data_IF_991786673228
#
_entry.id   IF_991786673228
#
_cell.length_a   1.000
_cell.length_b   1.000
_cell.length_c   1.000
_cell.angle_alpha   90.00
_cell.angle_beta   90.00
_cell.angle_gamma   90.00
#
_symmetry.space_group_name_H-M   'P 1'
#
loop_
_entity.id
_entity.type
_entity.pdbx_description
1 polymer ?
#
# COMPACT_ATOMS: atom_id res chain seq x y z
N UNK A 1 -12.96 -7.95 12.37
CA UNK A 1 -13.39 -6.56 12.44
C UNK A 1 -12.36 -5.75 11.74
N UNK A 2 -10.96 -5.83 11.84
CA UNK A 2 -9.94 -5.04 11.61
C UNK A 2 -9.46 -5.10 9.87
N UNK A 3 -9.22 -6.30 9.42
CA UNK A 3 -9.54 -6.76 8.41
C UNK A 3 -10.24 -5.97 7.12
N UNK A 4 -11.34 -5.52 7.56
CA UNK A 4 -12.08 -4.60 6.96
C UNK A 4 -11.51 -3.02 6.84
N UNK A 5 -11.26 -2.95 8.32
CA UNK A 5 -10.69 -1.60 8.58
C UNK A 5 -9.51 -1.42 7.60
N UNK A 6 -8.63 -2.07 7.90
CA UNK A 6 -7.26 -2.22 6.60
C UNK A 6 -7.61 -2.14 5.43
N UNK A 7 -8.87 -2.73 4.71
CA UNK A 7 -8.94 -2.37 3.83
C UNK A 7 -9.80 -1.29 2.93
N UNK A 8 -10.25 -0.60 4.20
CA UNK A 8 -10.98 0.47 3.88
C UNK A 8 -10.21 1.47 3.79
N UNK A 9 -9.04 1.50 4.52
CA UNK A 9 -8.16 2.96 4.78
C UNK A 9 -7.60 2.21 3.26
N UNK A 10 -6.71 1.08 2.82
CA UNK A 10 -6.28 1.24 1.79
C UNK A 10 -6.79 0.90 0.61
N UNK A 11 -7.96 1.00 0.53
CA UNK A 11 -9.03 1.12 -1.05
C UNK A 11 -9.14 2.83 -0.82
N UNK A 12 -8.93 3.35 0.22
CA UNK A 12 -9.63 4.70 0.41
C UNK A 12 -9.03 5.73 0.40
N UNK A 13 -8.13 5.54 1.36
CA UNK A 13 -6.51 6.54 2.06
C UNK A 13 -5.87 6.47 1.14
N UNK A 14 -5.45 5.53 1.24
CA UNK A 14 -4.09 5.21 -0.02
C UNK A 14 -3.88 5.46 -1.84
N UNK A 15 -5.03 5.83 -2.11
CA UNK A 15 -5.08 6.29 -3.67
C UNK A 15 -5.40 7.80 -3.41
N UNK A 16 -5.87 7.88 -2.52
CA UNK A 16 -6.47 9.87 -2.09
C UNK A 16 -5.12 10.15 -2.13
N UNK A 17 -4.04 9.75 -0.69
CA UNK A 17 -2.49 10.33 -0.92
C UNK A 17 -1.96 10.05 -2.39
N UNK A 18 -1.54 9.43 -3.03
CA UNK A 18 -1.18 8.69 -4.27
C UNK A 18 -1.31 9.87 -5.46
N UNK A 19 -2.49 10.20 -5.18
CA UNK A 19 -3.21 11.52 -6.32
C UNK A 19 -2.63 13.05 -5.39
N UNK A 20 -3.03 13.24 -4.20
CA UNK A 20 -2.15 14.34 -3.73
C UNK A 20 -0.10 14.25 -3.93
N UNK A 21 0.45 13.24 -3.49
CA UNK A 21 1.39 12.90 -4.36
C UNK A 21 1.91 13.21 -6.12
N UNK A 22 1.23 12.92 -6.49
CA UNK A 22 1.05 13.31 -8.26
C UNK A 22 0.86 14.88 -8.55
N UNK A 23 0.13 15.43 -7.11
CA UNK A 23 -0.61 16.49 -7.49
C UNK A 23 1.32 17.78 -6.81
N UNK A 24 1.62 17.11 -5.81
CA UNK A 24 3.09 17.83 -5.46
C UNK A 24 4.24 18.10 -6.25
N UNK A 25 4.01 16.06 -6.83
CA UNK A 25 5.57 15.90 -8.29
C UNK A 25 5.34 17.11 -9.62
N UNK A 26 3.89 17.64 -9.74
CA UNK A 26 3.64 18.31 -10.79
C UNK A 26 3.98 19.60 -10.49
N UNK A 27 4.11 20.30 -9.03
CA UNK A 27 4.37 21.34 -8.54
C UNK A 27 5.72 21.47 -8.80
N UNK A 28 6.59 22.96 -9.07
CA UNK A 28 8.09 23.16 -9.00
C UNK A 28 8.59 22.94 -8.07
N UNK A 29 10.13 22.04 -8.25
CA UNK A 29 10.75 21.61 -7.14
C UNK A 29 11.32 22.91 -6.49
N UNK A 30 10.74 22.45 -4.83
CA UNK A 30 11.00 23.67 -3.75
C UNK A 30 10.92 22.93 -2.80
N UNK A 31 11.35 23.70 -2.00
CA UNK A 31 11.30 23.20 -0.05
C UNK A 31 9.37 23.36 0.07
N UNK A 32 8.73 23.93 -0.54
CA UNK A 32 7.33 23.78 -0.09
C UNK A 32 6.67 21.92 -0.82
N UNK A 33 6.88 21.79 -1.49
CA UNK A 33 6.56 20.53 -2.50
C UNK A 33 7.11 19.39 -1.71
N UNK A 34 8.17 19.74 -1.41
CA UNK A 34 9.26 18.52 -1.10
C UNK A 34 8.54 18.55 0.43
N UNK A 35 8.38 19.50 1.64
CA UNK A 35 7.77 19.74 3.06
C UNK A 35 6.35 18.81 2.67
N UNK A 36 5.45 18.92 1.53
CA UNK A 36 4.18 18.36 1.06
C UNK A 36 3.99 16.87 0.90
N UNK A 37 5.22 16.26 0.07
CA UNK A 37 5.40 14.81 -0.15
C UNK A 37 5.73 14.72 1.17
N UNK A 38 7.14 14.66 1.94
CA UNK A 38 7.28 14.03 2.99
C UNK A 38 6.17 13.69 4.30
N UNK A 39 5.19 15.05 4.14
CA UNK A 39 4.05 14.96 4.68
C UNK A 39 3.13 14.01 4.59
N UNK A 40 2.91 13.52 3.14
CA UNK A 40 1.70 12.67 2.54
C UNK A 40 2.77 11.25 3.11
N UNK A 41 4.03 11.21 2.74
CA UNK A 41 4.68 9.75 3.48
C UNK A 41 4.65 9.67 4.40
N UNK A 42 4.77 10.29 5.31
CA UNK A 42 4.57 10.46 6.90
C UNK A 42 3.04 9.88 7.09
N UNK A 43 2.33 10.24 6.49
CA UNK A 43 0.56 9.48 6.99
C UNK A 43 0.29 8.39 6.49
N UNK A 44 1.26 7.85 5.26
CA UNK A 44 1.23 6.50 4.66
C UNK A 44 2.02 5.56 5.82
N UNK A 45 3.02 6.47 6.13
CA UNK A 45 3.79 5.34 6.93
C UNK A 45 2.89 5.56 8.38
N UNK A 46 1.95 5.88 8.63
CA UNK A 46 1.46 5.56 9.96
C UNK A 46 0.04 4.73 10.08
N UNK A 47 -0.38 4.52 8.59
CA UNK A 47 -1.03 3.41 8.32
C UNK A 47 -0.41 2.46 8.50
N UNK A 48 0.73 2.05 7.61
CA UNK A 48 1.58 1.22 8.33
C UNK A 48 1.80 0.69 9.23
N UNK A 49 2.20 1.73 10.64
CA UNK A 49 2.46 1.29 11.41
C UNK A 49 0.72 0.58 12.70
N UNK A 50 0.05 1.18 12.85
CA UNK A 50 -1.26 0.90 12.94
C UNK A 50 -1.93 -0.59 12.43
N UNK A 51 -1.45 -0.85 11.73
CA UNK A 51 -1.64 -2.93 11.15
C UNK A 51 -0.36 -3.13 11.05
N UNK A 52 0.80 -3.30 12.14
CA UNK A 52 1.83 -3.45 12.18
C UNK A 52 2.04 -4.34 10.25
N UNK A 53 2.59 -3.76 9.41
CA UNK A 53 3.11 -3.48 8.19
C UNK A 53 4.24 -3.18 7.83
N UNK A 54 5.73 -4.06 8.60
CA UNK A 54 7.53 -3.55 8.28
C UNK A 54 7.32 -3.56 6.88
N UNK A 55 7.00 -3.77 5.69
CA UNK A 55 7.01 -4.08 4.54
C UNK A 55 6.88 -2.92 3.96
N UNK A 56 5.45 -2.01 4.11
CA UNK A 56 5.05 -0.96 3.92
C UNK A 56 5.31 0.17 4.37
N UNK A 57 6.13 0.58 6.01
CA UNK A 57 7.00 1.31 6.47
C UNK A 57 8.38 1.41 5.72
N UNK A 58 9.01 0.80 5.50
CA UNK A 58 10.61 0.39 4.50
C UNK A 58 9.73 0.77 3.95
N UNK A 59 8.79 0.61 2.98
CA UNK A 59 8.69 1.08 1.54
C UNK A 59 8.31 2.90 1.30
N UNK A 60 7.85 3.34 2.33
CA UNK A 60 7.42 4.69 2.64
C UNK A 60 8.64 5.20 2.92
N UNK A 61 9.56 4.61 3.66
CA UNK A 61 10.56 5.42 4.04
C UNK A 61 11.91 5.43 2.72
N UNK A 62 11.72 4.68 2.33
CA UNK A 62 12.87 4.53 1.16
C UNK A 62 12.14 5.57 0.38
N UNK A 63 10.95 5.85 -0.03
CA UNK A 63 10.12 7.30 -0.63
C UNK A 63 11.16 8.32 -0.30
N UNK A 64 10.79 8.31 0.83
CA UNK A 64 11.15 9.84 1.60
C UNK A 64 12.19 10.33 1.74
N UNK A 65 13.08 8.84 1.50
CA UNK A 65 14.68 9.73 1.62
C UNK A 65 14.39 9.67 -0.01
N UNK A 66 13.91 9.25 -0.79
CA UNK A 66 14.34 9.04 -2.25
C UNK A 66 13.94 11.41 -2.99
N UNK A 67 13.06 11.00 -2.48
CA UNK A 67 11.84 12.82 -2.38
C UNK A 67 13.04 13.77 -1.53
N UNK A 68 13.72 13.33 -0.59
CA UNK A 68 14.52 13.96 0.16
C UNK A 68 15.79 14.44 -0.46
N UNK A 69 16.28 13.42 -1.28
CA UNK A 69 17.82 13.69 -2.31
C UNK A 69 17.31 15.09 -3.63
N UNK A 70 17.93 16.22 -3.55
CA UNK A 70 17.41 16.87 -4.43
C UNK A 70 18.09 16.25 -6.09
N UNK A 71 19.12 15.16 -6.14
CA UNK A 71 19.21 14.52 -7.18
C UNK A 71 18.44 14.22 -7.82
N UNK A 72 16.96 13.54 -7.21
CA UNK A 72 16.51 12.71 -7.83
C UNK A 72 14.94 13.67 -8.70
N UNK A 73 15.03 13.76 -10.38
CA UNK A 73 14.33 14.41 -10.40
C UNK A 73 12.91 13.95 -10.42
N UNK A 74 11.60 15.60 -9.89
CA UNK A 74 10.30 14.70 -9.19
C UNK A 74 9.69 13.88 -10.81
N UNK A 75 10.05 14.26 -12.02
CA UNK A 75 9.48 13.64 -13.41
C UNK A 75 9.79 12.14 -13.35
N UNK A 76 10.92 11.58 -12.92
CA UNK A 76 11.28 10.22 -13.08
C UNK A 76 10.50 9.87 -11.42
N UNK A 77 10.53 10.38 -10.78
CA UNK A 77 10.64 9.87 -9.47
C UNK A 77 8.94 9.79 -9.28
N UNK A 78 7.79 10.38 -10.18
CA UNK A 78 6.69 10.27 -9.63
C UNK A 78 6.00 8.96 -10.01
N UNK A 79 6.29 8.38 -11.24
CA UNK A 79 5.74 7.43 -11.87
C UNK A 79 6.11 6.10 -10.97
N UNK A 80 7.50 5.86 -10.65
CA UNK A 80 7.97 5.03 -10.01
C UNK A 80 7.44 4.76 -8.39
N UNK A 81 7.36 5.79 -7.60
CA UNK A 81 6.99 6.35 -6.39
C UNK A 81 5.37 5.49 -6.22
N UNK A 82 4.74 6.24 -7.38
CA UNK A 82 3.34 5.64 -7.28
C UNK A 82 3.09 4.34 -7.85
N UNK A 83 4.05 3.88 -9.02
CA UNK A 83 3.34 1.86 -8.84
C UNK A 83 4.31 0.96 -7.60
N UNK A 84 5.56 1.88 -6.92
CA UNK A 84 5.84 1.11 -5.72
C UNK A 84 4.44 0.85 -4.84
N UNK A 85 4.05 2.45 -4.74
CA UNK A 85 3.16 2.46 -3.65
C UNK A 85 1.87 1.59 -3.82
N UNK A 86 1.72 1.79 -5.09
CA UNK A 86 0.67 0.97 -5.88
C UNK A 86 0.68 -0.47 -5.10
N UNK A 87 1.85 -1.08 -5.59
CA UNK A 87 2.30 -2.46 -5.43
C UNK A 87 2.20 -3.35 -3.99
N UNK A 88 2.75 -1.95 -3.40
CA UNK A 88 2.62 -2.50 -2.03
C UNK A 88 1.54 -2.25 -1.50
N UNK A 89 0.06 -1.60 -1.79
CA UNK A 89 -1.00 -1.82 -1.69
C UNK A 89 -1.71 -2.95 -1.86
N UNK A 90 -1.49 -3.40 -3.19
CA UNK A 90 -2.01 -4.49 -3.66
C UNK A 90 -1.57 -5.28 -2.97
N UNK A 91 -0.21 -6.01 -1.98
CA UNK A 91 0.19 -6.88 -1.45
C UNK A 91 -0.58 -7.09 -0.04
N UNK A 92 -0.98 -5.67 0.23
CA UNK A 92 -1.31 -5.37 1.66
C UNK A 92 -2.95 -6.19 1.49
N UNK A 93 -3.73 -5.84 0.89
CA UNK A 93 -5.17 -5.83 0.45
C UNK A 93 -5.57 -7.46 0.14
N UNK A 94 -4.46 -8.00 -1.19
CA UNK A 94 -4.21 -9.55 -1.49
C UNK A 94 -3.73 -10.53 0.06
N UNK A 95 -3.78 -10.10 1.50
CA UNK A 95 -3.17 -10.46 2.34
C UNK A 95 -2.14 -11.28 2.29
N UNK A 96 -1.10 -10.79 1.22
CA UNK A 96 0.29 -11.62 1.02
C UNK A 96 1.16 -11.28 2.15
N UNK A 97 1.49 -10.05 2.77
CA UNK A 97 2.22 -9.34 3.88
C UNK A 97 1.53 -10.07 4.97
N UNK A 98 0.57 -10.64 5.40
CA UNK A 98 0.29 -11.43 6.18
C UNK A 98 0.77 -13.25 6.52
N UNK A 99 0.38 -13.45 5.14
CA UNK A 99 0.48 -14.68 4.64
C UNK A 99 1.92 -15.84 4.94
N UNK A 100 2.63 -14.92 5.27
CA UNK A 100 4.35 -14.82 5.43
C UNK A 100 4.58 -15.73 6.98
N UNK A 101 3.24 -15.31 7.84
CA UNK A 101 3.68 -16.23 8.37
C UNK A 101 2.77 -17.23 9.63
N UNK A 102 1.54 -16.89 8.64
CA UNK A 102 0.69 -17.92 9.16
C UNK A 102 -0.27 -19.21 7.78
N UNK A 103 0.77 -19.52 7.26
CA UNK A 103 0.91 -20.66 6.74
C UNK A 103 0.32 -22.22 7.84
N UNK A 104 -0.97 -21.79 8.87
CA UNK A 104 -1.34 -22.96 9.71
C UNK A 104 -2.87 -22.60 10.20
N UNK A 105 -3.84 -22.90 9.46
CA UNK A 105 -5.12 -23.27 9.72
C UNK A 105 -5.86 -21.68 9.50
N UNK A 106 -6.98 -21.22 8.18
CA UNK A 106 -8.06 -21.78 8.15
C UNK A 106 -8.52 -21.26 6.60
N UNK A 107 -8.94 -22.28 5.65
CA UNK A 107 -9.88 -22.18 4.91
C UNK A 107 -11.09 -23.33 4.45
N UNK A 108 -11.99 -23.41 5.75
CA UNK A 108 -13.00 -23.91 5.94
C UNK A 108 -13.78 -23.42 4.73
N UNK A 109 -13.67 -23.50 3.54
CA UNK A 109 -15.18 -22.84 2.61
C UNK A 109 -16.14 -24.04 2.58
N UNK A 110 -17.07 -24.24 3.53
CA UNK A 110 -17.96 -24.75 3.52
C UNK A 110 -18.62 -25.35 2.64
N UNK A 111 -19.12 -26.61 1.84
CA UNK A 111 -19.66 -26.97 1.34
C UNK A 111 -20.74 -26.09 0.04
N UNK A 112 -20.23 -27.38 -1.28
CA UNK A 112 -21.49 -27.54 -1.89
C UNK A 112 -21.39 -28.65 -2.51
N UNK A 113 -21.92 -29.21 -1.71
CA UNK A 113 -22.45 -31.30 -1.96
C UNK A 113 -22.69 -30.91 -3.40
N UNK A 114 -22.17 -31.41 -4.61
CA UNK A 114 -22.26 -31.44 -6.22
C UNK A 114 -21.81 -33.10 -5.63
N UNK A 115 -22.84 -34.53 -5.59
CA UNK A 115 -22.54 -35.47 -5.79
C UNK A 115 -23.48 -35.97 -6.73
N UNK A 116 -23.17 -35.46 -8.29
CA UNK A 116 -24.33 -36.37 -9.62
C UNK A 116 -24.44 -38.19 -8.90
N UNK A 117 -25.62 -38.36 -9.34
CA UNK A 117 -26.57 -39.61 -9.27
C UNK A 117 -25.89 -40.74 -9.74
N UNK A 118 -25.37 -41.85 -9.14
CA UNK A 118 -26.12 -43.56 -10.03
C UNK A 118 -25.77 -44.59 -9.61
N UNK A 119 -26.31 -45.40 -9.29
CA UNK A 119 -25.92 -46.92 -9.51
C UNK A 119 -27.49 -47.59 -9.09
N UNK A 120 -28.45 -47.79 -9.95
CA UNK A 120 -28.82 -49.04 -10.18
C UNK A 120 -29.05 -49.97 -9.47
#
# INVERSE_FOLDING_TARGET
MEESALELVFNSDVPARMREMLQAFKQTEGPASRKQLKSICRNLKMAGEEFDLPNWIELIEAVEKAIANPENSYRSLAPTVIKDIKQAQELVLCGQEAETRSRGKTQSHAAARGRPRNRF
#
